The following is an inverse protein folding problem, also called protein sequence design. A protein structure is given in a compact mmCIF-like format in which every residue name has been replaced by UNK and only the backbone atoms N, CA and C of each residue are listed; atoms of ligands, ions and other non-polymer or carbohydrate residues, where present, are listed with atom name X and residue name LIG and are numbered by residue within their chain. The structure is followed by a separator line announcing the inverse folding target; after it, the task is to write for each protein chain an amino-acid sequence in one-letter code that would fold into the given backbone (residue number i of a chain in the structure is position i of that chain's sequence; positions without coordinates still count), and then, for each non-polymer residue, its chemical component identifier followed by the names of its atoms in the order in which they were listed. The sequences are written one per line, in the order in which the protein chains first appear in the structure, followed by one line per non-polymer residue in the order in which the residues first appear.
data_IF_817586676084
#
_entry.id   IF_817586676084
#
_cell.length_a   1.000
_cell.length_b   1.000
_cell.length_c   1.000
_cell.angle_alpha   90.00
_cell.angle_beta   90.00
_cell.angle_gamma   90.00
#
_symmetry.space_group_name_H-M   'P 1'
#
loop_
_entity.id
_entity.type
_entity.pdbx_description
1 polymer ?
#
# COMPACT_ATOMS: atom_id res chain seq x y z
N UNK A 1 35.35 -11.16 7.86
CA UNK A 1 34.11 -10.88 7.97
C UNK A 1 33.96 -9.43 8.39
N UNK A 2 33.26 -8.69 7.90
CA UNK A 2 32.56 -7.52 8.18
C UNK A 2 31.63 -7.03 9.62
N UNK A 3 31.53 -6.37 10.90
CA UNK A 3 30.67 -6.21 11.72
C UNK A 3 29.18 -6.73 11.17
N UNK A 4 29.29 -5.41 10.34
CA UNK A 4 27.45 -5.97 9.31
C UNK A 4 27.25 -7.04 8.89
N UNK A 5 28.18 -7.49 8.07
CA UNK A 5 27.79 -9.45 7.53
C UNK A 5 27.63 -10.32 8.75
N UNK A 6 28.33 -10.13 9.86
CA UNK A 6 27.99 -10.97 10.93
C UNK A 6 26.34 -10.57 11.57
N UNK A 7 26.24 -9.69 11.67
CA UNK A 7 24.65 -9.37 12.05
C UNK A 7 23.93 -9.77 11.45
N UNK A 8 24.16 -9.58 10.15
CA UNK A 8 22.88 -10.21 8.89
C UNK A 8 23.30 -11.36 8.96
N UNK A 9 23.97 -11.77 9.16
CA UNK A 9 24.05 -13.54 8.87
C UNK A 9 22.75 -14.13 10.05
N UNK A 10 23.41 -13.66 11.39
CA UNK A 10 22.40 -14.24 12.71
C UNK A 10 21.12 -13.48 12.15
N UNK A 11 20.76 -12.68 12.09
CA UNK A 11 19.23 -12.29 11.57
C UNK A 11 18.75 -13.09 10.59
N UNK A 12 19.38 -13.54 9.36
CA UNK A 12 19.27 -14.55 8.12
C UNK A 12 18.57 -15.89 9.33
N UNK A 13 19.70 -16.33 9.71
CA UNK A 13 19.41 -17.96 10.33
C UNK A 13 18.58 -17.72 11.31
N UNK A 14 18.02 -16.96 12.18
CA UNK A 14 16.52 -16.35 13.17
C UNK A 14 15.29 -16.95 11.74
N UNK A 15 15.59 -15.96 10.97
CA UNK A 15 14.26 -15.44 9.64
C UNK A 15 14.30 -16.81 8.97
N UNK A 16 14.92 -17.71 8.93
CA UNK A 16 15.15 -18.76 7.61
C UNK A 16 14.01 -20.19 8.19
N UNK A 17 13.57 -20.20 9.68
CA UNK A 17 13.02 -20.78 10.45
C UNK A 17 11.37 -20.44 10.29
N UNK A 18 11.55 -19.01 9.55
CA UNK A 18 10.11 -18.27 10.02
C UNK A 18 8.79 -18.95 8.94
N UNK A 19 7.36 -19.44 9.41
CA UNK A 19 6.32 -20.16 8.33
C UNK A 19 5.21 -19.48 8.94
N UNK A 20 4.40 -19.28 7.61
CA UNK A 20 4.81 -18.85 6.47
C UNK A 20 6.05 -18.09 6.16
N UNK A 21 7.13 -18.40 4.97
CA UNK A 21 7.76 -17.45 4.60
C UNK A 21 7.53 -15.81 4.32
N UNK A 22 6.75 -15.63 3.86
CA UNK A 22 5.85 -14.74 3.44
C UNK A 22 5.01 -14.37 4.66
N UNK A 23 5.29 -13.01 5.32
CA UNK A 23 4.32 -12.32 6.16
C UNK A 23 2.56 -12.09 5.59
N UNK A 24 1.96 -12.78 5.96
CA UNK A 24 0.35 -11.93 5.59
C UNK A 24 0.29 -10.82 5.30
N UNK A 25 -0.89 -10.77 3.92
CA UNK A 25 -0.89 -9.50 3.43
C UNK A 25 -1.70 -8.45 4.76
N UNK A 26 -2.73 -9.34 5.31
CA UNK A 26 -3.50 -8.39 6.33
C UNK A 26 -2.93 -8.94 7.89
N UNK A 27 -2.51 -7.68 8.20
CA UNK A 27 -2.46 -7.08 10.03
C UNK A 27 -3.31 -8.06 10.86
N UNK A 28 -4.00 -8.60 10.51
CA UNK A 28 -5.41 -9.03 11.44
C UNK A 28 -5.04 -10.61 11.75
N UNK A 29 -3.83 -11.47 10.81
CA UNK A 29 -3.33 -12.65 11.16
C UNK A 29 -1.96 -12.72 11.94
N UNK A 30 -2.00 -11.50 12.27
CA UNK A 30 -0.97 -11.11 13.22
C UNK A 30 -0.80 -10.92 14.47
N UNK A 31 -0.18 -11.50 15.93
CA UNK A 31 -0.20 -10.77 17.01
C UNK A 31 1.08 -9.82 17.23
N UNK A 32 0.71 -8.68 17.75
CA UNK A 32 1.40 -7.76 18.13
C UNK A 32 1.62 -7.47 20.02
N UNK A 33 2.47 -7.05 20.29
CA UNK A 33 2.60 -6.69 21.85
C UNK A 33 3.24 -5.62 21.53
N UNK A 34 3.61 -5.25 22.85
CA UNK A 34 4.15 -3.54 23.53
C UNK A 34 5.10 -3.05 22.68
N UNK A 35 5.57 -4.28 22.92
CA UNK A 35 7.40 -3.84 21.66
C UNK A 35 7.32 -4.06 20.30
N UNK A 36 6.14 -4.53 19.59
CA UNK A 36 6.00 -4.39 18.09
C UNK A 36 5.58 -2.71 17.75
N UNK A 37 5.59 -1.77 18.62
CA UNK A 37 4.70 -0.48 18.21
C UNK A 37 5.39 0.16 16.76
N UNK A 38 6.37 0.32 16.59
CA UNK A 38 7.15 0.19 15.43
C UNK A 38 6.87 -0.73 14.36
N UNK A 39 6.63 -1.82 14.28
CA UNK A 39 6.45 -2.55 12.88
C UNK A 39 4.63 -2.63 12.88
N UNK A 40 4.11 -1.99 13.93
CA UNK A 40 2.39 -2.27 13.63
C UNK A 40 1.69 -0.48 13.35
N UNK A 41 3.29 0.54 13.58
CA UNK A 41 3.16 1.52 13.01
C UNK A 41 3.25 1.79 11.65
N UNK A 42 4.16 0.94 11.36
CA UNK A 42 4.57 0.61 9.52
C UNK A 42 3.23 -0.11 8.89
N UNK A 43 2.64 -0.74 9.09
CA UNK A 43 1.70 -1.68 9.14
C UNK A 43 0.54 -0.92 8.76
N UNK A 44 0.26 -0.18 9.64
CA UNK A 44 -1.18 1.22 9.63
C UNK A 44 -0.64 2.14 8.48
N UNK A 45 0.51 2.58 8.49
CA UNK A 45 0.93 3.38 6.89
C UNK A 45 0.76 2.85 5.53
N UNK A 46 1.37 1.79 5.35
CA UNK A 46 1.17 1.05 4.28
C UNK A 46 -0.39 0.68 3.86
N UNK A 47 -1.41 0.38 5.28
CA UNK A 47 -3.07 0.32 4.67
C UNK A 47 -3.52 1.96 4.51
N UNK A 48 -2.85 2.80 5.03
CA UNK A 48 -3.38 4.03 4.83
C UNK A 48 -2.58 4.80 3.75
N UNK A 49 -1.52 4.67 2.64
CA UNK A 49 -1.12 4.35 1.06
C UNK A 49 -2.04 3.69 0.39
N UNK A 50 -1.99 2.15 0.52
CA UNK A 50 -2.85 0.95 -0.48
C UNK A 50 -4.42 1.97 -0.74
N UNK A 51 -5.03 1.99 0.52
CA UNK A 51 -6.37 2.99 0.45
C UNK A 51 -6.74 4.57 0.09
N UNK A 52 -5.06 5.19 0.11
CA UNK A 52 -5.54 6.22 -1.65
C UNK A 52 -5.11 5.89 -2.94
N UNK A 53 -5.10 4.60 -2.76
CA UNK A 53 -4.60 3.51 -4.43
C UNK A 53 -2.95 4.29 -5.06
N UNK A 54 -1.93 3.93 -3.54
CA UNK A 54 -0.40 4.55 -4.14
C UNK A 54 0.20 3.34 -4.16
N UNK A 55 -0.21 2.06 -4.04
CA UNK A 55 -0.10 0.46 -4.30
C UNK A 55 0.69 0.50 -5.81
N UNK A 56 1.71 0.13 -6.09
CA UNK A 56 2.33 0.05 -7.63
C UNK A 56 1.75 -1.55 -8.20
N UNK A 57 1.49 -1.37 -9.36
CA UNK A 57 0.95 -3.01 -9.27
C UNK A 57 2.27 -3.20 -10.01
N UNK A 58 2.97 -3.92 -9.32
CA UNK A 58 4.59 -4.25 -9.51
C UNK A 58 4.18 -5.57 -10.74
N UNK A 59 3.62 -6.15 -10.68
CA UNK A 59 3.06 -7.63 -11.83
C UNK A 59 2.90 -6.60 -13.67
N UNK A 60 2.05 -5.67 -13.51
CA UNK A 60 1.89 -5.40 -14.73
C UNK A 60 2.63 -4.40 -14.93
N UNK A 61 3.61 -3.80 -14.04
CA UNK A 61 5.04 -3.48 -14.31
C UNK A 61 5.98 -4.27 -14.90
N UNK A 62 5.85 -5.48 -14.35
CA UNK A 62 6.95 -7.11 -14.58
C UNK A 62 6.34 -7.43 -15.89
N UNK A 63 5.04 -7.23 -16.28
CA UNK A 63 4.68 -7.46 -17.78
C UNK A 63 5.08 -6.99 -18.78
N UNK A 64 5.37 -5.71 -18.50
CA UNK A 64 5.26 -4.63 -19.58
C UNK A 64 6.76 -3.93 -19.03
N UNK A 65 7.87 -4.80 -19.10
CA UNK A 65 9.45 -4.31 -18.53
C UNK A 65 10.10 -3.89 -19.52
N UNK A 66 10.09 -5.06 -20.89
CA UNK A 66 10.55 -4.85 -21.74
C UNK A 66 10.14 -3.46 -23.45
N UNK A 67 8.64 -3.40 -22.72
CA UNK A 67 7.91 -2.39 -23.77
C UNK A 67 7.59 -1.25 -23.53
N UNK A 68 7.59 -0.51 -22.20
CA UNK A 68 6.92 0.10 -22.02
C UNK A 68 7.92 0.47 -20.63
N UNK A 69 8.29 2.68 -20.70
CA UNK A 69 8.82 3.24 -19.89
C UNK A 69 7.92 4.03 -18.87
N UNK A 70 7.92 3.57 -17.60
CA UNK A 70 7.00 4.29 -17.12
C UNK A 70 7.86 5.82 -16.44
N UNK A 71 6.95 6.66 -15.89
CA UNK A 71 7.04 7.96 -15.17
C UNK A 71 6.54 7.52 -13.67
N UNK A 72 7.46 8.50 -12.64
CA UNK A 72 7.07 8.30 -11.40
C UNK A 72 5.82 8.56 -10.98
N UNK A 73 4.66 8.34 -10.57
CA UNK A 73 3.41 8.64 -10.63
C UNK A 73 3.57 10.57 -9.01
N UNK A 74 2.34 11.31 -10.27
CA UNK A 74 2.98 12.38 -9.23
C UNK A 74 0.99 13.29 -8.92
N UNK A 75 1.06 13.99 -7.97
CA UNK A 75 -0.28 14.90 -7.90
C UNK A 75 -0.59 15.46 -8.99
N UNK A 76 0.36 15.55 -10.11
CA UNK A 76 -0.10 16.73 -11.33
C UNK A 76 -0.29 16.11 -12.35
N UNK A 77 0.22 15.04 -12.38
CA UNK A 77 -0.06 14.17 -13.10
C UNK A 77 -1.78 13.29 -13.46
N UNK A 78 -2.50 13.75 -12.53
CA UNK A 78 -3.83 13.46 -12.34
C UNK A 78 -4.75 14.63 -12.65
N UNK A 79 -4.38 15.52 -12.60
CA UNK A 79 -4.92 17.14 -12.69
C UNK A 79 -4.72 17.24 -14.56
N UNK A 80 -3.23 17.09 -14.78
CA UNK A 80 -2.67 17.86 -15.96
C UNK A 80 -2.53 16.75 -17.35
N UNK A 81 -3.31 16.27 -18.61
CA UNK A 81 -2.54 16.03 -19.43
C UNK A 81 -1.77 16.44 -20.60
N UNK A 82 -0.99 15.38 -21.24
CA UNK A 82 -0.15 15.74 -22.54
C UNK A 82 1.65 15.23 -22.17
N UNK A 83 1.43 14.45 -20.82
CA UNK A 83 3.00 13.59 -20.23
C UNK A 83 2.96 12.72 -21.65
N UNK A 84 4.06 12.76 -21.48
CA UNK A 84 5.02 11.52 -23.04
C UNK A 84 5.18 10.23 -22.49
N UNK A 85 5.54 10.22 -21.42
CA UNK A 85 5.48 8.75 -20.89
C UNK A 85 4.50 8.11 -19.61
N UNK A 86 3.74 7.07 -19.62
CA UNK A 86 2.70 7.11 -19.05
C UNK A 86 3.17 6.52 -17.34
N UNK A 87 1.78 7.00 -16.36
CA UNK A 87 2.55 7.30 -15.41
C UNK A 87 2.59 5.51 -15.00
N UNK A 88 3.41 5.44 -14.01
CA UNK A 88 3.29 3.64 -13.27
C UNK A 88 1.91 3.40 -13.17
N UNK A 89 1.79 1.78 -13.34
CA UNK A 89 0.48 1.24 -12.84
C UNK A 89 0.20 1.19 -11.59
N UNK A 90 -1.07 1.59 -11.18
CA UNK A 90 -1.36 1.95 -9.81
C UNK A 90 -2.28 0.40 -9.23
N UNK A 91 -2.14 -0.49 -8.39
CA UNK A 91 -3.57 -1.22 -7.86
C UNK A 91 -4.74 -0.13 -7.70
N UNK A 92 -5.79 -0.32 -8.33
CA UNK A 92 -7.01 0.46 -8.19
C UNK A 92 -7.78 -0.17 -6.81
N UNK A 93 -7.95 0.63 -5.80
CA UNK A 93 -8.57 0.70 -4.75
C UNK A 93 -10.06 0.71 -5.02
N UNK A 94 -10.67 -0.37 -5.01
CA UNK A 94 -11.94 -0.51 -4.80
C UNK A 94 -12.63 0.63 -4.06
N UNK A 95 -12.97 1.71 -4.37
CA UNK A 95 -13.81 2.53 -2.99
C UNK A 95 -15.20 2.00 -3.22
N UNK A 96 -15.77 0.86 -2.36
CA UNK A 96 -16.83 0.39 -1.87
C UNK A 96 -17.23 1.59 -0.68
N UNK A 97 -18.41 2.18 -2.15
CA UNK A 97 -19.15 3.34 -1.93
C UNK A 97 -19.81 3.17 0.05
N UNK A 98 -19.03 2.94 0.59
CA UNK A 98 -19.75 2.83 2.10
C UNK A 98 -19.83 4.06 2.47
N UNK A 99 -21.73 4.85 2.62
CA UNK A 99 -21.93 5.65 2.88
C UNK A 99 -21.74 7.13 2.70
N UNK A 100 -22.36 7.75 2.25
CA UNK A 100 -22.50 8.98 2.29
C UNK A 100 -24.25 8.71 2.18
N UNK A 101 -24.87 8.62 3.38
CA UNK A 101 -26.20 8.94 3.36
C UNK A 101 -26.24 10.02 3.33
N UNK A 102 -26.78 11.01 2.26
CA UNK A 102 -27.21 12.22 2.68
C UNK A 102 -28.73 12.18 3.20
N UNK A 103 -29.02 12.35 4.59
CA UNK A 103 -29.73 12.85 5.32
C UNK A 103 -30.46 14.03 5.00
N UNK A 104 -31.17 14.01 3.65
CA UNK A 104 -32.22 15.03 3.26
C UNK A 104 -33.40 15.44 4.58
N UNK A 105 -33.13 16.58 5.21
CA UNK A 105 -34.03 16.91 6.23
C UNK A 105 -34.80 17.69 5.50
N UNK A 106 -35.98 16.92 5.13
CA UNK A 106 -37.05 18.04 4.36
C UNK A 106 -37.90 18.52 5.98
N UNK A 107 -37.71 19.68 6.02
CA UNK A 107 -39.02 20.29 7.18
C UNK A 107 -39.75 20.41 6.51
N UNK A 108 -40.81 20.00 7.22
CA UNK A 108 -42.27 19.82 6.49
C UNK A 108 -43.04 21.84 7.45
N UNK A 109 -43.17 22.55 6.41
CA UNK A 109 -43.12 23.93 7.34
C UNK A 109 -45.06 23.87 6.54
N UNK A 110 -45.73 23.46 7.60
CA UNK A 110 -47.40 24.01 7.58
C UNK A 110 -47.62 24.52 8.82
N UNK A 111 -47.65 25.58 8.76
CA UNK A 111 -48.42 26.64 9.94
C UNK A 111 -49.56 26.18 10.39
#
# INVERSE_FOLDING_TARGET
MERNQVVAFQDRDVLSGLHPPLTPETTKNEFFVTMDKPIKRYRDLLDDWENKGWRINSEEVRKNQKTHAYAIPSPARRRSKGWVLDSIPLIKHNFEENYFISVTFSYDLTS
#
